data_IF_642515905339
#
_entry.id   IF_642515905339
#
_cell.length_a   1.000
_cell.length_b   1.000
_cell.length_c   1.000
_cell.angle_alpha   90.00
_cell.angle_beta   90.00
_cell.angle_gamma   90.00
#
_symmetry.space_group_name_H-M   'P 1'
#
loop_
_entity.id
_entity.type
_entity.pdbx_description
1 polymer ?
#
# COMPACT_ATOMS: atom_id res chain seq x y z
N UNK A 1 6.37 -1.89 -44.75
CA UNK A 1 6.38 -0.80 -43.69
C UNK A 1 7.70 -0.94 -42.78
N UNK A 2 7.68 0.23 -42.75
CA UNK A 2 9.01 0.96 -41.85
C UNK A 2 8.89 0.48 -40.07
N UNK A 3 9.38 -0.24 -39.61
CA UNK A 3 9.89 -0.35 -38.06
C UNK A 3 9.30 0.79 -37.15
N UNK A 4 9.54 1.75 -37.76
CA UNK A 4 9.71 2.93 -36.76
C UNK A 4 8.38 3.73 -36.99
N UNK A 5 7.12 3.05 -37.32
CA UNK A 5 5.87 3.61 -37.19
C UNK A 5 4.79 2.58 -37.54
N UNK A 6 4.01 2.11 -36.51
CA UNK A 6 3.40 0.89 -35.89
C UNK A 6 1.80 1.12 -36.00
N UNK A 7 0.93 0.26 -36.92
CA UNK A 7 -0.31 0.98 -37.22
C UNK A 7 -0.75 1.38 -36.07
N UNK A 8 -1.04 0.80 -35.54
CA UNK A 8 -2.28 1.33 -33.61
C UNK A 8 -1.55 2.52 -33.48
N UNK A 9 -0.89 3.45 -33.46
CA UNK A 9 -0.57 4.94 -34.00
C UNK A 9 -1.46 5.93 -34.56
N UNK A 10 -1.49 4.88 -35.95
CA UNK A 10 -3.05 6.19 -36.45
C UNK A 10 -4.25 5.87 -35.87
N UNK A 11 -4.63 4.52 -35.49
CA UNK A 11 -5.51 4.51 -34.50
C UNK A 11 -5.64 5.04 -33.06
N UNK A 12 -4.76 5.87 -32.80
CA UNK A 12 -4.87 7.29 -31.45
C UNK A 12 -5.16 8.80 -32.16
N UNK A 13 -4.84 8.66 -33.30
CA UNK A 13 -4.61 10.57 -33.32
C UNK A 13 -6.21 10.78 -33.88
N UNK A 14 -7.33 9.67 -34.30
CA UNK A 14 -8.68 9.80 -34.79
C UNK A 14 -9.75 10.38 -33.89
N UNK A 15 -8.76 10.00 -32.60
CA UNK A 15 -10.09 10.12 -31.24
C UNK A 15 -9.57 11.72 -30.28
N UNK A 16 -10.59 12.47 -30.92
CA UNK A 16 -10.03 14.09 -30.59
C UNK A 16 -10.63 14.02 -28.84
N UNK A 17 -10.74 13.02 -28.10
CA UNK A 17 -10.69 13.03 -26.62
C UNK A 17 -9.65 12.12 -26.07
N UNK A 18 -8.69 11.74 -27.01
CA UNK A 18 -7.16 11.33 -26.62
C UNK A 18 -6.15 12.33 -26.67
N UNK A 19 -6.33 13.34 -27.79
CA UNK A 19 -5.56 13.94 -28.66
C UNK A 19 -4.78 15.17 -27.44
N UNK A 20 -5.69 15.51 -26.66
CA UNK A 20 -5.22 16.50 -25.71
C UNK A 20 -4.06 16.39 -24.37
N UNK A 21 -4.16 14.77 -24.40
CA UNK A 21 -3.34 14.23 -23.51
C UNK A 21 -2.06 13.68 -23.99
N UNK A 22 -2.11 13.73 -25.60
CA UNK A 22 -1.44 13.13 -26.34
C UNK A 22 -0.21 13.99 -27.01
N UNK A 23 0.53 14.61 -26.52
CA UNK A 23 1.33 15.44 -27.09
C UNK A 23 2.67 15.38 -27.49
N UNK A 24 3.07 15.73 -28.64
CA UNK A 24 4.28 15.89 -29.55
C UNK A 24 5.18 15.65 -28.78
N UNK A 25 5.46 16.23 -27.67
CA UNK A 25 6.52 16.00 -26.45
C UNK A 25 6.44 14.31 -25.93
N UNK A 26 5.75 14.00 -25.52
CA UNK A 26 5.33 12.30 -25.34
C UNK A 26 5.34 11.77 -26.57
N UNK A 27 4.90 11.36 -27.14
CA UNK A 27 5.33 10.90 -28.86
C UNK A 27 6.72 10.70 -28.70
N UNK A 28 7.54 11.93 -28.72
CA UNK A 28 9.07 11.82 -29.27
C UNK A 28 10.10 11.21 -27.73
N UNK A 29 9.09 11.56 -26.50
CA UNK A 29 9.70 10.53 -25.61
C UNK A 29 9.78 9.08 -25.27
N UNK A 30 8.41 8.95 -26.26
CA UNK A 30 7.82 7.05 -25.98
C UNK A 30 9.18 6.56 -27.21
N UNK A 31 8.87 7.21 -28.12
CA UNK A 31 9.59 6.72 -29.76
C UNK A 31 11.44 6.82 -28.99
N UNK A 32 12.06 7.73 -28.32
CA UNK A 32 13.02 7.99 -27.74
C UNK A 32 13.42 6.34 -26.73
N UNK A 33 12.40 6.35 -25.76
CA UNK A 33 12.48 5.25 -24.79
C UNK A 33 12.36 3.57 -25.42
N UNK A 34 11.78 3.69 -26.83
CA UNK A 34 11.66 2.70 -27.54
C UNK A 34 13.03 1.87 -28.21
N UNK A 35 13.74 3.17 -28.97
CA UNK A 35 14.95 2.67 -29.60
C UNK A 35 16.19 2.67 -28.60
N UNK A 36 15.83 3.17 -27.66
CA UNK A 36 16.94 2.82 -26.56
C UNK A 36 16.82 1.64 -25.81
N UNK A 37 15.72 0.79 -25.54
CA UNK A 37 15.79 -0.50 -25.14
C UNK A 37 15.88 -1.35 -26.44
N UNK A 38 15.86 -1.60 -27.26
CA UNK A 38 16.47 -2.13 -28.50
C UNK A 38 17.74 -2.17 -28.25
N UNK A 39 18.53 -1.37 -28.08
CA UNK A 39 20.33 -1.17 -27.74
C UNK A 39 20.84 -2.12 -26.64
N UNK A 40 20.47 -2.04 -25.93
CA UNK A 40 21.03 -2.85 -24.68
C UNK A 40 20.71 -4.85 -24.70
N UNK A 41 20.18 -5.21 -25.55
CA UNK A 41 19.77 -6.41 -25.01
C UNK A 41 20.81 -7.10 -26.19
N UNK A 42 22.34 -6.43 -25.97
CA UNK A 42 23.25 -7.12 -27.22
C UNK A 42 24.68 -7.43 -26.38
N UNK A 43 24.51 -7.27 -25.11
CA UNK A 43 25.90 -7.45 -23.85
C UNK A 43 25.47 -8.19 -23.04
N UNK A 44 25.19 -9.56 -22.87
CA UNK A 44 25.51 -10.68 -22.15
C UNK A 44 25.29 -11.82 -22.59
N UNK A 45 27.08 -12.07 -22.57
CA UNK A 45 27.59 -13.54 -23.22
C UNK A 45 28.49 -13.98 -22.27
N UNK A 46 28.50 -15.52 -22.33
CA UNK A 46 29.54 -16.47 -21.66
C UNK A 46 30.64 -15.87 -20.52
N UNK A 47 30.01 -16.51 -19.28
CA UNK A 47 30.98 -16.77 -18.40
C UNK A 47 30.56 -18.43 -17.37
N UNK A 48 31.42 -19.43 -17.85
CA UNK A 48 32.01 -20.43 -17.07
C UNK A 48 32.90 -20.21 -16.04
N UNK A 49 32.22 -21.16 -14.56
CA UNK A 49 33.52 -21.09 -13.57
C UNK A 49 32.85 -21.16 -12.79
N UNK A 50 33.47 -22.10 -11.31
CA UNK A 50 33.77 -23.24 -11.14
C UNK A 50 33.43 -24.11 -9.22
N UNK A 51 33.60 -25.05 -9.24
CA UNK A 51 33.35 -25.35 -8.06
C UNK A 51 34.61 -26.01 -7.29
N UNK A 52 34.34 -25.34 -6.05
CA UNK A 52 35.44 -25.85 -4.56
C UNK A 52 34.89 -25.13 -3.79
N UNK A 53 35.18 -25.58 -2.63
CA UNK A 53 35.04 -27.26 -2.19
C UNK A 53 35.66 -27.92 -1.01
N UNK A 54 35.90 -26.99 0.04
CA UNK A 54 36.39 -27.71 1.16
C UNK A 54 36.06 -27.29 2.84
N UNK A 55 35.94 -28.22 3.34
CA UNK A 55 35.27 -28.31 4.58
C UNK A 55 36.27 -27.97 6.35
N UNK A 56 35.74 -27.04 7.04
CA UNK A 56 36.51 -28.05 8.47
C UNK A 56 35.84 -28.29 9.76
N UNK A 57 35.75 -29.11 10.65
CA UNK A 57 35.17 -28.80 11.58
C UNK A 57 36.09 -28.57 12.60
N UNK A 58 35.93 -28.07 13.93
CA UNK A 58 36.19 -27.66 14.91
C UNK A 58 35.22 -27.55 15.88
N UNK A 59 35.27 -28.18 16.84
CA UNK A 59 34.43 -28.54 17.97
C UNK A 59 35.30 -27.98 19.55
N UNK A 60 34.86 -27.28 20.48
CA UNK A 60 35.80 -26.66 21.08
C UNK A 60 35.17 -25.74 22.55
N UNK A 61 34.60 -26.64 23.50
CA UNK A 61 34.47 -25.98 24.86
C UNK A 61 33.68 -25.08 25.40
N UNK A 62 32.69 -25.66 26.20
CA UNK A 62 32.01 -25.08 27.20
C UNK A 62 32.85 -24.28 28.01
N UNK A 63 32.52 -22.85 28.93
CA UNK A 63 32.95 -22.37 29.94
C UNK A 63 31.72 -21.65 30.31
N UNK A 64 30.64 -21.93 31.46
CA UNK A 64 30.41 -20.82 32.20
C UNK A 64 30.86 -19.74 32.77
N UNK A 65 30.63 -18.24 32.36
CA UNK A 65 30.62 -17.30 33.43
C UNK A 65 29.68 -16.45 33.76
N UNK A 66 29.20 -16.68 35.40
CA UNK A 66 28.36 -15.92 35.82
C UNK A 66 28.70 -14.54 36.21
N UNK A 67 28.65 -13.50 35.35
CA UNK A 67 29.10 -12.55 36.65
C UNK A 67 28.15 -11.38 36.40
N UNK A 68 27.47 -10.89 38.08
CA UNK A 68 27.10 -9.61 38.46
C UNK A 68 26.41 -8.73 37.74
N UNK A 69 24.90 -8.91 38.26
CA UNK A 69 23.82 -7.97 38.71
C UNK A 69 24.72 -6.38 39.34
N UNK A 70 25.13 -5.05 38.07
CA UNK A 70 25.39 -3.70 39.05
C UNK A 70 24.52 -2.97 37.91
N UNK A 71 23.60 -2.35 38.75
CA UNK A 71 23.05 -1.19 38.13
C UNK A 71 23.85 0.09 37.55
N UNK A 72 24.11 0.39 36.27
CA UNK A 72 24.48 1.62 35.93
C UNK A 72 23.72 2.55 36.43
N UNK A 73 24.56 3.96 36.85
CA UNK A 73 24.09 4.75 36.83
C UNK A 73 23.93 6.03 35.73
N UNK A 74 22.80 6.20 35.25
CA UNK A 74 22.60 7.84 34.64
C UNK A 74 23.65 7.64 33.22
N UNK A 75 23.09 7.22 32.30
CA UNK A 75 23.28 7.12 30.84
C UNK A 75 22.51 8.35 30.84
N UNK A 76 22.53 9.82 30.57
CA UNK A 76 21.82 10.92 30.14
C UNK A 76 21.39 10.69 29.00
N UNK A 77 20.16 10.05 28.55
CA UNK A 77 19.80 10.23 26.90
C UNK A 77 19.97 11.96 26.47
N UNK A 78 20.83 12.27 26.02
CA UNK A 78 20.28 13.58 24.89
C UNK A 78 19.69 13.20 23.98
N UNK A 79 18.07 13.50 24.23
CA UNK A 79 17.32 13.45 23.27
C UNK A 79 17.53 15.32 22.30
N UNK A 80 18.36 14.83 21.52
CA UNK A 80 18.46 15.78 20.56
C UNK A 80 17.69 15.65 19.51
N UNK A 81 16.93 16.22 19.22
CA UNK A 81 15.82 16.58 18.16
C UNK A 81 16.72 16.58 16.75
N UNK A 82 16.10 14.59 16.26
CA UNK A 82 16.30 14.80 14.81
C UNK A 82 14.71 14.83 14.14
N UNK A 83 13.84 15.80 14.66
CA UNK A 83 13.12 16.86 13.97
C UNK A 83 12.71 16.99 12.53
N UNK A 84 13.84 17.56 12.46
CA UNK A 84 13.79 18.19 10.99
C UNK A 84 14.58 17.73 9.73
N UNK A 85 13.78 16.09 9.35
CA UNK A 85 14.08 15.59 8.68
C UNK A 85 13.04 15.01 7.47
N UNK A 86 11.89 14.30 8.74
CA UNK A 86 11.02 14.09 8.44
C UNK A 86 9.58 15.20 7.99
N UNK A 87 9.62 16.46 8.13
CA UNK A 87 9.14 17.38 7.55
C UNK A 87 9.20 17.46 6.40
N UNK A 88 10.34 17.34 5.69
CA UNK A 88 10.84 17.44 4.22
C UNK A 88 10.03 16.34 3.56
N UNK A 89 10.45 15.08 4.19
CA UNK A 89 9.84 14.20 2.99
C UNK A 89 8.35 13.78 2.83
N UNK A 90 7.81 14.63 4.31
CA UNK A 90 5.87 14.03 4.15
C UNK A 90 5.59 15.55 3.06
N UNK A 91 6.16 16.36 2.29
CA UNK A 91 5.59 17.16 1.24
C UNK A 91 5.23 16.39 0.13
N UNK A 92 6.35 15.68 -0.26
CA UNK A 92 6.62 15.48 -2.08
C UNK A 92 5.63 14.29 -2.16
N UNK A 93 4.71 13.49 -1.24
CA UNK A 93 3.74 12.52 -1.56
C UNK A 93 2.62 12.86 -1.64
N UNK A 94 2.13 13.91 -0.69
CA UNK A 94 0.69 15.07 -1.33
C UNK A 94 0.83 15.25 -2.50
N UNK A 95 2.06 15.76 -2.86
CA UNK A 95 1.86 16.39 -4.12
C UNK A 95 1.57 15.49 -5.57
N UNK A 96 2.23 14.10 -5.22
CA UNK A 96 1.96 13.11 -5.51
C UNK A 96 0.33 12.16 -5.85
N UNK A 97 0.02 11.96 -4.59
CA UNK A 97 -1.39 12.45 -4.57
C UNK A 97 -2.40 13.01 -4.74
N UNK A 98 -2.34 14.71 -4.50
CA UNK A 98 -2.89 15.48 -5.46
C UNK A 98 -2.87 15.56 -6.96
N UNK A 99 -1.93 15.25 -7.61
CA UNK A 99 -1.57 14.97 -8.89
C UNK A 99 -2.03 14.46 -9.37
N UNK A 100 -2.05 12.77 -8.64
CA UNK A 100 -3.28 11.70 -9.09
C UNK A 100 -4.84 11.62 -9.00
N UNK A 101 -5.18 12.13 -7.87
CA UNK A 101 -6.36 13.06 -7.45
C UNK A 101 -7.22 14.67 -7.46
N UNK A 102 -6.63 15.34 -8.87
CA UNK A 102 -7.01 16.96 -8.82
C UNK A 102 -8.44 17.15 -8.39
N UNK A 103 -9.36 16.29 -8.86
CA UNK A 103 -10.74 16.86 -8.42
C UNK A 103 -11.24 16.15 -7.27
N UNK A 104 -10.93 15.83 -6.96
CA UNK A 104 -11.60 14.66 -5.65
C UNK A 104 -11.23 15.35 -4.19
N UNK A 105 -12.06 15.24 -3.37
CA UNK A 105 -12.42 15.40 -1.85
C UNK A 105 -11.54 14.15 -1.28
N UNK A 106 -10.35 13.65 -1.46
CA UNK A 106 -9.96 12.85 -0.77
C UNK A 106 -9.06 13.19 0.51
N UNK A 107 -9.83 12.39 1.04
CA UNK A 107 -9.00 12.73 2.58
C UNK A 107 -8.33 10.88 3.00
N UNK A 108 -7.21 11.77 3.61
CA UNK A 108 -5.90 10.46 3.55
C UNK A 108 -6.76 10.50 4.91
N UNK A 109 -6.60 8.67 5.39
CA UNK A 109 -7.37 8.32 7.04
C UNK A 109 -5.72 7.47 7.61
N UNK A 110 -4.80 7.10 6.55
CA UNK A 110 -3.57 6.68 7.39
C UNK A 110 -2.50 6.78 5.85
N UNK A 111 -1.48 7.09 6.76
CA UNK A 111 -0.05 6.61 6.07
C UNK A 111 0.52 5.68 7.01
N UNK A 112 1.43 4.36 5.96
CA UNK A 112 2.07 3.70 7.03
C UNK A 112 2.98 3.11 6.05
N UNK A 113 4.28 3.05 6.47
CA UNK A 113 5.37 2.52 6.15
C UNK A 113 5.35 1.37 6.05
N UNK A 114 5.65 0.34 4.76
CA UNK A 114 5.93 -0.67 5.03
C UNK A 114 7.41 -1.28 5.32
N UNK A 115 8.30 -0.43 4.43
CA UNK A 115 9.64 -0.70 4.52
C UNK A 115 10.30 1.08 4.57
N UNK A 116 11.86 1.10 4.39
CA UNK A 116 12.60 2.18 4.77
C UNK A 116 11.91 3.22 3.21
N UNK A 117 11.92 3.08 1.85
CA UNK A 117 10.91 3.05 0.48
C UNK A 117 10.04 2.61 0.27
N UNK A 118 9.24 1.76 0.78
CA UNK A 118 7.60 1.88 1.04
C UNK A 118 6.70 2.68 1.74
N UNK A 119 5.19 3.19 0.85
CA UNK A 119 4.62 3.62 2.22
C UNK A 119 3.34 3.29 1.04
N UNK A 120 2.16 2.54 2.07
CA UNK A 120 0.60 2.71 1.87
C UNK A 120 0.00 3.92 2.00
N UNK A 121 -0.91 4.56 1.83
CA UNK A 121 -1.77 5.71 1.57
C UNK A 121 -3.15 4.92 1.83
N UNK A 122 -3.65 5.09 2.49
CA UNK A 122 -5.24 4.99 3.30
C UNK A 122 -5.97 5.65 2.66
N UNK A 123 -6.97 5.94 1.78
CA UNK A 123 -7.51 7.70 1.32
C UNK A 123 -9.04 7.07 1.22
N UNK A 124 -9.84 8.04 1.12
CA UNK A 124 -11.30 7.63 1.21
C UNK A 124 -11.30 9.10 -0.04
N UNK A 125 -13.00 8.68 -0.76
CA UNK A 125 -13.70 9.97 -1.50
C UNK A 125 -14.95 9.17 -1.32
N UNK A 126 -15.73 10.35 -1.18
CA UNK A 126 -17.18 10.52 -1.16
C UNK A 126 -17.84 11.66 -2.61
N UNK A 127 -18.44 10.32 -3.07
CA UNK A 127 -18.95 10.73 -4.38
C UNK A 127 -20.62 10.94 -4.25
N UNK A 128 -21.03 12.07 -4.63
CA UNK A 128 -23.04 12.33 -4.33
C UNK A 128 -23.55 12.51 -5.53
N UNK A 129 -24.57 11.84 -6.21
CA UNK A 129 -25.06 11.79 -7.17
C UNK A 129 -26.73 11.59 -7.04
N UNK A 130 -27.75 12.20 -7.19
CA UNK A 130 -29.11 12.10 -7.19
C UNK A 130 -29.74 11.31 -5.85
N UNK A 131 -28.82 12.12 -4.81
CA UNK A 131 -29.61 11.92 -3.45
C UNK A 131 -28.59 10.31 -3.12
N UNK A 132 -27.90 9.37 -4.00
CA UNK A 132 -26.92 8.24 -3.55
C UNK A 132 -25.33 8.79 -2.96
N UNK A 133 -25.11 8.31 -2.28
CA UNK A 133 -23.48 8.57 -1.65
C UNK A 133 -23.04 7.12 -1.70
N UNK A 134 -22.01 7.73 -2.49
CA UNK A 134 -21.08 6.25 -3.04
C UNK A 134 -19.49 6.55 -1.92
N UNK A 135 -19.34 5.75 -0.88
CA UNK A 135 -17.93 6.13 -0.58
C UNK A 135 -16.95 5.17 -1.28
N UNK A 136 -15.75 5.63 -1.81
CA UNK A 136 -14.38 4.68 -2.06
C UNK A 136 -13.65 4.59 -1.17
N UNK A 137 -13.32 3.61 -1.28
CA UNK A 137 -12.26 3.25 -0.02
C UNK A 137 -10.68 3.22 -1.04
N UNK A 138 -10.03 3.22 -0.87
CA UNK A 138 -8.43 3.44 -1.78
C UNK A 138 -7.21 3.17 -1.02
N UNK A 139 -6.43 2.38 -1.51
CA UNK A 139 -5.29 2.59 -1.14
C UNK A 139 -4.32 1.97 -2.27
N UNK A 140 -2.80 3.06 -1.84
CA UNK A 140 -1.69 3.70 -3.07
C UNK A 140 -0.84 3.29 -2.36
N UNK A 141 0.08 2.51 -3.25
CA UNK A 141 0.94 2.22 -2.88
C UNK A 141 2.08 3.14 -3.28
N UNK A 142 3.28 3.38 -2.55
CA UNK A 142 4.45 4.69 -3.32
C UNK A 142 5.25 3.86 -2.95
N UNK A 143 6.58 3.71 -3.95
CA UNK A 143 8.11 3.72 -3.77
C UNK A 143 8.44 5.25 -3.66
N UNK A 144 9.83 5.08 -2.56
CA UNK A 144 10.77 6.65 -2.59
C UNK A 144 11.90 6.07 -3.46
N UNK A 145 12.33 6.68 -4.62
CA UNK A 145 13.03 6.71 -5.33
C UNK A 145 14.30 7.39 -4.84
N UNK A 146 15.32 6.68 -4.40
CA UNK A 146 16.71 7.34 -3.92
C UNK A 146 17.11 8.35 -4.27
N UNK A 147 17.74 8.00 -6.12
CA UNK A 147 17.95 8.88 -7.05
C UNK A 147 17.66 10.03 -7.94
N UNK A 148 16.37 10.09 -7.49
CA UNK A 148 15.52 11.24 -7.49
C UNK A 148 14.61 12.07 -6.96
N UNK A 149 14.81 11.44 -5.22
CA UNK A 149 14.38 11.65 -4.45
C UNK A 149 12.98 12.22 -4.18
N UNK A 150 12.10 11.00 -5.20
CA UNK A 150 10.64 11.76 -4.88
C UNK A 150 9.90 10.02 -5.03
N UNK A 151 9.02 10.28 -4.37
CA UNK A 151 8.06 9.29 -4.00
C UNK A 151 6.99 9.54 -5.86
N UNK A 152 6.78 7.86 -6.02
CA UNK A 152 6.05 7.63 -7.29
C UNK A 152 5.23 6.38 -7.01
N UNK A 153 4.14 6.70 -7.37
CA UNK A 153 3.12 5.57 -7.13
C UNK A 153 3.17 4.05 -8.21
N UNK A 154 3.16 3.04 -7.24
CA UNK A 154 3.77 2.00 -7.74
C UNK A 154 2.36 1.21 -8.27
N UNK A 155 1.06 1.06 -7.35
CA UNK A 155 -0.14 0.24 -7.62
C UNK A 155 -1.52 1.62 -6.68
N UNK A 156 -2.30 1.40 -7.38
CA UNK A 156 -3.84 1.64 -7.17
C UNK A 156 -4.47 0.87 -6.76
N UNK A 157 -5.50 0.66 -6.41
CA UNK A 157 -6.68 -0.07 -5.92
C UNK A 157 -7.66 0.15 -5.08
N UNK A 158 -9.20 -0.01 -5.05
CA UNK A 158 -9.86 0.35 -4.58
C UNK A 158 -11.41 -0.19 -4.34
N UNK A 159 -12.08 -0.03 -3.35
CA UNK A 159 -13.37 -1.03 -3.36
C UNK A 159 -14.73 0.05 -2.60
N UNK A 160 -15.39 0.22 -3.90
CA UNK A 160 -17.06 1.00 -3.44
C UNK A 160 -18.05 0.51 -2.69
N UNK A 161 -18.69 1.18 -1.95
CA UNK A 161 -19.71 0.78 -0.83
C UNK A 161 -20.82 2.18 -1.25
N UNK A 162 -21.84 1.76 -1.20
CA UNK A 162 -23.00 2.54 -1.09
C UNK A 162 -24.02 2.60 -0.55
N UNK A 163 -24.20 4.09 -0.31
CA UNK A 163 -25.05 4.38 1.24
C UNK A 163 -26.11 5.10 0.42
N UNK A 164 -27.20 4.43 0.83
CA UNK A 164 -28.44 4.94 0.66
C UNK A 164 -28.68 5.48 2.35
N UNK A 165 -28.65 6.85 2.26
CA UNK A 165 -28.30 8.08 3.84
C UNK A 165 -30.00 7.95 4.28
N UNK A 166 -31.25 7.08 3.58
CA UNK A 166 -32.47 7.64 3.84
C UNK A 166 -32.46 5.96 4.40
N UNK A 167 -31.55 4.88 4.09
CA UNK A 167 -32.30 3.78 4.68
C UNK A 167 -30.73 2.99 5.95
N UNK A 168 -31.10 1.89 6.56
CA UNK A 168 -30.07 1.91 7.83
C UNK A 168 -28.92 0.48 7.30
N UNK A 169 -27.93 0.92 7.14
CA UNK A 169 -26.81 -0.36 7.11
C UNK A 169 -26.86 -0.95 7.23
N UNK A 170 -27.60 -1.84 6.12
CA UNK A 170 -27.84 -3.19 5.65
C UNK A 170 -27.00 -4.51 6.19
N UNK A 171 -25.64 -3.79 6.55
CA UNK A 171 -24.74 -4.83 7.36
C UNK A 171 -23.84 -4.28 8.42
N UNK A 172 -23.47 -4.45 9.37
CA UNK A 172 -22.83 -3.78 10.75
C UNK A 172 -21.30 -3.57 10.63
N UNK A 173 -21.13 -4.44 9.84
CA UNK A 173 -19.74 -4.12 8.94
C UNK A 173 -19.42 -3.98 7.31
N UNK A 174 -19.19 -3.52 6.91
CA UNK A 174 -18.47 -3.30 5.42
C UNK A 174 -17.16 -3.67 5.27
N UNK A 175 -16.53 -4.65 4.37
CA UNK A 175 -14.91 -5.30 4.36
C UNK A 175 -15.01 -5.36 2.83
N UNK A 176 -14.06 -4.94 2.61
CA UNK A 176 -13.18 -4.90 1.56
C UNK A 176 -11.54 -6.25 1.23
N UNK A 177 -11.31 -6.64 0.08
CA UNK A 177 -9.77 -7.36 0.30
C UNK A 177 -9.36 -6.74 -1.06
N UNK A 178 -8.63 -6.12 -1.34
CA UNK A 178 -7.39 -5.89 -2.62
C UNK A 178 -5.98 -6.40 -2.46
N UNK A 179 -5.18 -7.25 -3.29
CA UNK A 179 -4.53 -7.76 -3.51
C UNK A 179 -3.25 -6.56 -4.23
N UNK A 180 -2.77 -6.04 -3.37
CA UNK A 180 -1.60 -5.16 -3.91
C UNK A 180 -0.37 -6.39 -4.64
N UNK A 181 0.51 -6.10 -5.20
CA UNK A 181 1.54 -7.10 -5.94
C UNK A 181 2.43 -7.95 -4.65
N UNK A 182 2.65 -6.60 -3.61
CA UNK A 182 3.77 -6.89 -2.48
C UNK A 182 2.71 -6.92 -1.11
N UNK A 183 1.54 -6.88 -0.96
CA UNK A 183 1.20 -6.68 0.17
C UNK A 183 -0.56 -6.81 0.10
N UNK A 184 -1.03 -7.77 0.51
CA UNK A 184 -2.67 -8.01 0.64
C UNK A 184 -3.09 -6.97 1.76
N UNK A 185 -3.97 -6.49 1.70
CA UNK A 185 -4.59 -5.42 2.44
C UNK A 185 -6.38 -5.96 2.96
N UNK A 186 -6.43 -6.17 3.90
CA UNK A 186 -8.05 -6.12 4.06
C UNK A 186 -7.87 -4.74 4.28
N UNK A 187 -9.57 -4.05 4.22
CA UNK A 187 -9.79 -2.93 4.78
C UNK A 187 -11.77 -2.57 4.64
N UNK A 188 -12.49 -1.56 5.15
CA UNK A 188 -13.67 -1.46 5.20
C UNK A 188 -14.17 -0.07 6.34
N UNK A 189 -15.20 -0.31 6.41
CA UNK A 189 -16.20 0.50 7.46
C UNK A 189 -17.09 -0.10 8.28
N UNK A 190 -16.71 0.50 9.79
CA UNK A 190 -17.68 -0.06 10.44
C UNK A 190 -19.34 0.82 10.66
N UNK A 191 -20.17 -0.20 10.77
CA UNK A 191 -21.30 1.20 10.83
C UNK A 191 -21.85 0.52 12.15
N UNK A 192 -21.78 -1.00 12.63
CA UNK A 192 -22.26 -0.80 14.06
C UNK A 192 -21.40 -0.34 15.12
N UNK A 193 -21.24 0.81 15.67
CA UNK A 193 -21.10 1.43 17.15
C UNK A 193 -20.60 0.35 17.98
N UNK A 194 -21.36 -0.49 18.14
CA UNK A 194 -20.95 -1.85 19.13
C UNK A 194 -19.82 -2.44 18.95
N UNK A 195 -19.10 -2.59 17.57
CA UNK A 195 -18.00 -3.00 17.23
C UNK A 195 -16.75 -1.85 17.28
N UNK A 196 -15.67 -2.63 18.08
CA UNK A 196 -14.61 -2.07 19.13
C UNK A 196 -13.29 -2.47 18.59
N UNK A 197 -13.07 -4.02 17.99
CA UNK A 197 -12.47 -4.12 17.67
C UNK A 197 -12.98 -5.08 16.08
N UNK A 198 -12.21 -5.02 15.21
CA UNK A 198 -11.45 -6.21 14.07
C UNK A 198 -10.33 -6.86 14.04
N UNK A 199 -10.62 -8.32 13.55
CA UNK A 199 -10.04 -9.54 13.60
C UNK A 199 -10.19 -10.26 12.14
N UNK A 200 -8.97 -10.21 11.34
CA UNK A 200 -8.75 -11.44 10.41
C UNK A 200 -7.98 -12.13 10.83
N UNK A 201 -8.54 -13.53 10.16
CA UNK A 201 -7.83 -14.65 10.31
C UNK A 201 -7.55 -15.52 9.31
N UNK A 202 -6.51 -16.41 9.12
CA UNK A 202 -6.58 -16.81 7.78
C UNK A 202 -6.66 -18.55 7.81
N UNK A 203 -7.06 -19.09 6.94
CA UNK A 203 -7.31 -20.31 7.14
C UNK A 203 -6.28 -21.39 8.05
N UNK A 204 -5.11 -20.85 8.53
CA UNK A 204 -4.25 -21.73 9.87
C UNK A 204 -4.82 -21.26 10.95
N UNK A 205 -5.78 -20.33 11.25
CA UNK A 205 -6.11 -19.60 12.36
C UNK A 205 -5.32 -18.43 12.92
N UNK A 206 -4.33 -18.03 12.27
CA UNK A 206 -2.91 -16.84 12.44
C UNK A 206 -4.01 -15.15 12.91
N UNK A 207 -4.48 -14.46 13.54
CA UNK A 207 -4.94 -13.54 14.06
C UNK A 207 -4.08 -12.55 14.13
N UNK A 208 -4.71 -11.47 12.90
CA UNK A 208 -3.92 -10.22 12.42
C UNK A 208 -5.26 -8.93 12.83
N UNK A 209 -4.59 -8.33 14.03
CA UNK A 209 -5.81 -7.30 14.21
C UNK A 209 -5.62 -5.90 13.83
N UNK A 210 -6.36 -5.27 13.11
CA UNK A 210 -6.96 -4.34 12.66
C UNK A 210 -6.36 -3.27 13.11
N UNK A 211 -6.05 -1.79 12.87
CA UNK A 211 -6.04 -0.79 12.85
C UNK A 211 -7.29 0.03 12.52
N UNK A 212 -7.94 0.77 13.64
CA UNK A 212 -9.41 1.47 14.01
C UNK A 212 -8.64 2.83 13.25
N UNK A 213 -9.44 3.31 12.72
CA UNK A 213 -9.15 4.68 12.33
C UNK A 213 -10.71 5.68 12.59
N UNK A 214 -10.86 6.47 13.37
CA UNK A 214 -12.02 7.02 13.61
C UNK A 214 -12.07 8.39 13.06
N UNK A 215 -12.80 9.27 12.16
CA UNK A 215 -13.20 10.28 11.12
C UNK A 215 -13.77 10.82 11.52
N UNK A 216 -13.70 12.52 11.19
CA UNK A 216 -14.56 13.95 11.33
C UNK A 216 -15.76 13.59 10.91
N UNK A 217 -16.36 12.87 10.25
CA UNK A 217 -18.05 12.48 9.70
C UNK A 217 -18.31 11.06 10.62
N UNK A 218 -17.76 10.96 11.86
CA UNK A 218 -18.43 9.92 12.78
C UNK A 218 -18.37 8.91 12.36
N UNK A 219 -17.42 8.07 10.66
CA UNK A 219 -17.26 6.92 10.36
C UNK A 219 -16.24 6.54 10.90
N UNK A 220 -15.54 4.79 11.42
CA UNK A 220 -14.80 4.28 11.64
C UNK A 220 -14.53 3.51 10.60
N UNK A 221 -13.54 3.75 10.09
CA UNK A 221 -12.64 2.82 9.18
C UNK A 221 -11.88 1.88 9.99
N UNK A 222 -11.61 0.82 8.67
CA UNK A 222 -10.20 -0.55 9.68
C UNK A 222 -9.92 -0.73 8.33
N UNK A 223 -8.74 -1.46 8.60
CA UNK A 223 -7.82 -1.96 8.25
C UNK A 223 -6.32 -2.77 8.27
N UNK A 224 -5.88 -3.90 8.37
CA UNK A 224 -5.14 -4.62 8.15
C UNK A 224 -4.09 -5.01 6.75
N UNK A 225 -2.62 -4.61 7.25
CA UNK A 225 -1.55 -5.32 5.91
C UNK A 225 -1.31 -6.56 6.44
N UNK A 226 -1.32 -7.66 5.56
CA UNK A 226 -1.19 -9.14 5.79
C UNK A 226 -0.28 -9.19 5.18
N UNK A 227 1.01 -10.42 6.17
CA UNK A 227 2.25 -10.33 5.39
C UNK A 227 2.16 -11.58 4.36
N UNK A 228 1.11 -12.14 3.91
CA UNK A 228 0.98 -12.79 2.70
C UNK A 228 -0.48 -13.19 2.28
N UNK A 229 -0.63 -13.42 1.37
CA UNK A 229 -2.05 -13.81 0.58
C UNK A 229 -1.79 -15.43 1.26
N UNK A 230 -3.41 -15.92 1.49
CA UNK A 230 -4.33 -16.82 1.85
C UNK A 230 -5.29 -17.27 1.19
N UNK A 231 -5.54 -18.82 0.93
CA UNK A 231 -6.83 -18.95 0.21
C UNK A 231 -8.22 -18.46 0.90
N UNK A 232 -7.78 -18.45 1.92
CA UNK A 232 -9.36 -18.02 2.53
C UNK A 232 -8.76 -17.35 3.89
N UNK A 233 -9.81 -15.99 4.23
CA UNK A 233 -9.81 -15.17 5.24
C UNK A 233 -11.29 -15.31 6.19
N UNK A 234 -11.28 -14.58 7.38
CA UNK A 234 -12.26 -14.75 7.78
C UNK A 234 -12.53 -12.79 8.90
N UNK A 235 -12.99 -12.41 8.52
CA UNK A 235 -13.25 -11.09 9.26
C UNK A 235 -13.87 -10.96 10.36
N UNK A 236 -13.33 -10.64 11.40
CA UNK A 236 -14.77 -10.53 12.36
C UNK A 236 -14.90 -9.79 13.06
N UNK A 237 -16.00 -8.53 13.59
CA UNK A 237 -16.04 -7.83 14.46
C UNK A 237 -16.88 -7.66 15.45
N UNK A 238 -15.75 -7.41 16.43
CA UNK A 238 -16.04 -7.88 17.73
C UNK A 238 -16.35 -6.13 18.78
N UNK A 239 -17.17 -6.88 19.63
CA UNK A 239 -17.43 -5.56 20.75
C UNK A 239 -16.12 -5.56 21.86
N UNK A 240 -16.34 -4.71 22.75
CA UNK A 240 -15.34 -3.86 24.00
C UNK A 240 -14.61 -5.46 24.64
N UNK A 241 -15.28 -6.41 25.32
CA UNK A 241 -15.05 -7.60 25.94
C UNK A 241 -14.82 -8.91 24.89
N UNK A 242 -14.50 -8.79 23.53
CA UNK A 242 -14.26 -10.07 22.41
C UNK A 242 -15.59 -10.92 21.87
N UNK A 243 -16.77 -10.23 22.12
CA UNK A 243 -18.31 -11.15 21.89
C UNK A 243 -18.16 -10.54 20.35
N UNK A 244 -18.31 -11.59 19.54
CA UNK A 244 -19.14 -11.23 18.27
C UNK A 244 -19.95 -10.75 17.81
N UNK A 245 -20.16 -10.11 17.03
CA UNK A 245 -21.23 -9.11 16.78
C UNK A 245 -21.03 -9.23 14.71
N UNK A 246 -20.21 -9.69 14.41
CA UNK A 246 -20.37 -9.59 13.08
C UNK A 246 -19.32 -10.80 12.49
N UNK A 247 -19.31 -11.49 11.23
CA UNK A 247 -18.45 -12.09 10.49
C UNK A 247 -18.40 -12.42 8.91
N UNK A 248 -17.43 -11.97 7.84
CA UNK A 248 -17.48 -12.16 6.69
C UNK A 248 -16.48 -13.08 6.17
N UNK A 249 -16.59 -13.99 5.60
CA UNK A 249 -16.06 -14.63 4.91
C UNK A 249 -15.17 -14.56 3.52
N UNK A 250 -13.71 -14.58 3.70
CA UNK A 250 -13.53 -14.56 1.80
C UNK A 250 -12.52 -15.65 1.34
N UNK A 251 -13.12 -15.92 0.36
CA UNK A 251 -12.32 -16.94 -0.65
C UNK A 251 -12.07 -16.29 -2.23
#
# INVERSE_FOLDING_TARGET
MKPSEPAWYEELEDNPLRSAAFTQELKEKIKSKALASTNQKKRQGFGRSGIVGLSVILAGAAVTILLMKHPLPGVQERLHASQSQTAVTDLYWQNALDAAHPDTRNQVLLKQSLEDNRMLIFSRRVHEMDGSRTLLLEVDEYEYTKESKEWSPLQQASVSFEYNSSEPAKKPLQSGWLELEHTPVFFGVIKDSRIQQIQVSDHLNHLYPAKLIKSEDGDTYWFVNLPAKADHYNVVGLDKEGNRLSSEAFR
#
